data_IF_888379151249
#
_entry.id   IF_888379151249
#
_cell.length_a   1.000
_cell.length_b   1.000
_cell.length_c   1.000
_cell.angle_alpha   90.00
_cell.angle_beta   90.00
_cell.angle_gamma   90.00
#
_symmetry.space_group_name_H-M   'P 1'
#
loop_
_entity.id
_entity.type
_entity.pdbx_description
1 polymer ?
#
# COMPACT_ATOMS: atom_id res chain seq x y z
N UNK A 1 9.77 -2.94 16.01
CA UNK A 1 8.34 -2.81 15.39
C UNK A 1 7.62 -1.68 15.82
N UNK A 2 7.14 -0.70 14.54
CA UNK A 2 6.82 0.08 14.76
C UNK A 2 5.09 0.10 15.48
N UNK A 3 4.86 0.69 16.80
CA UNK A 3 3.69 0.23 17.20
C UNK A 3 2.34 1.29 16.37
N UNK A 4 1.56 0.42 15.79
CA UNK A 4 0.52 0.99 15.21
C UNK A 4 0.35 1.50 13.50
N UNK A 5 1.97 1.10 13.41
CA UNK A 5 2.19 1.05 12.10
C UNK A 5 3.06 -0.12 10.92
N UNK A 6 3.15 -1.13 11.59
CA UNK A 6 3.58 -2.55 11.21
C UNK A 6 2.38 -3.21 11.14
N UNK A 7 2.60 -3.87 9.66
CA UNK A 7 1.82 -4.77 9.54
C UNK A 7 2.33 -6.51 9.77
N UNK A 8 1.57 -7.50 9.31
CA UNK A 8 1.92 -9.15 8.97
C UNK A 8 2.32 -9.11 7.84
N UNK A 9 1.49 -8.42 6.70
CA UNK A 9 1.48 -8.84 5.62
C UNK A 9 2.18 -7.47 4.75
N UNK A 10 3.23 -6.95 4.22
CA UNK A 10 3.86 -6.18 3.60
C UNK A 10 3.33 -6.06 2.14
N UNK A 11 3.10 -4.90 1.33
CA UNK A 11 2.87 -4.88 0.15
C UNK A 11 4.66 -5.08 -0.17
N UNK A 12 5.05 -6.06 -1.24
CA UNK A 12 6.11 -5.88 -1.88
C UNK A 12 5.87 -5.02 -3.00
N UNK A 13 7.22 -4.21 -3.70
CA UNK A 13 6.73 -3.50 -4.82
C UNK A 13 8.52 -3.57 -5.36
N UNK A 14 8.38 -3.64 -6.54
CA UNK A 14 10.05 -3.27 -7.02
C UNK A 14 10.15 -1.65 -7.29
N UNK A 15 11.55 -1.48 -7.03
CA UNK A 15 11.76 -0.55 -6.91
C UNK A 15 12.32 0.15 -8.50
N UNK A 16 12.09 1.30 -9.01
CA UNK A 16 12.22 1.78 -10.33
C UNK A 16 11.46 1.30 -11.44
N UNK A 17 10.43 1.12 -11.13
CA UNK A 17 9.42 0.72 -11.69
C UNK A 17 8.33 1.62 -11.72
N UNK A 18 7.60 1.92 -12.74
CA UNK A 18 5.86 2.56 -12.85
C UNK A 18 5.34 1.65 -11.99
N UNK A 19 4.88 1.84 -11.16
CA UNK A 19 3.59 1.35 -10.41
C UNK A 19 2.16 2.13 -10.51
N UNK A 20 1.02 1.31 -11.15
CA UNK A 20 -0.44 1.53 -11.28
C UNK A 20 -0.71 0.67 -10.09
N UNK A 21 -1.56 1.27 -9.36
CA UNK A 21 -2.48 0.45 -8.06
C UNK A 21 -4.23 1.13 -8.47
N UNK A 22 -4.62 0.05 -8.14
CA UNK A 22 -5.94 0.03 -8.19
C UNK A 22 -6.95 -0.29 -6.76
N UNK A 23 -7.64 1.09 -6.69
CA UNK A 23 -8.18 1.27 -5.08
C UNK A 23 -10.14 1.40 -5.14
N UNK A 24 -10.48 0.67 -4.29
CA UNK A 24 -11.58 0.79 -4.32
C UNK A 24 -11.59 -0.18 -2.53
N UNK A 25 -13.15 -0.33 -1.66
CA UNK A 25 -13.76 -0.66 -1.03
C UNK A 25 -14.80 -1.67 -1.18
N UNK A 26 -14.73 -2.35 -0.18
CA UNK A 26 -16.07 -3.40 -0.14
C UNK A 26 -17.20 -3.51 0.98
N UNK A 27 -17.01 -1.71 1.74
CA UNK A 27 -17.69 -1.53 2.70
C UNK A 27 -18.24 -0.29 2.80
N UNK A 28 -17.34 0.38 3.70
CA UNK A 28 -17.35 1.88 3.65
C UNK A 28 -16.28 2.60 3.08
N UNK A 29 -16.61 4.13 2.91
CA UNK A 29 -14.97 4.61 2.59
C UNK A 29 -13.79 4.50 3.11
N UNK A 30 -12.97 4.43 2.74
CA UNK A 30 -11.56 4.82 3.17
C UNK A 30 -11.03 5.63 2.28
N UNK A 31 -9.37 5.38 2.65
CA UNK A 31 -9.11 6.18 1.73
C UNK A 31 -7.10 5.88 1.72
N UNK A 32 -6.62 5.57 0.64
CA UNK A 32 -5.33 4.55 0.77
C UNK A 32 -3.76 5.71 0.46
N UNK A 33 -3.20 5.92 1.46
CA UNK A 33 -2.24 6.75 1.55
C UNK A 33 -0.85 6.62 2.41
N UNK A 34 0.37 6.86 1.18
CA UNK A 34 1.95 6.45 1.76
C UNK A 34 2.05 8.01 1.48
N UNK A 35 2.20 8.50 2.88
CA UNK A 35 2.87 10.27 2.66
C UNK A 35 4.03 10.48 1.76
N UNK A 36 4.85 9.64 2.01
CA UNK A 36 6.13 9.61 1.54
C UNK A 36 6.56 9.30 -0.10
N UNK A 37 5.57 8.95 -0.34
CA UNK A 37 5.16 8.72 -1.96
C UNK A 37 4.10 9.58 -2.67
N UNK A 38 3.69 10.85 -1.36
CA UNK A 38 2.96 11.62 -1.84
C UNK A 38 1.51 11.21 -2.58
N UNK A 39 0.89 10.30 -2.25
CA UNK A 39 -0.22 8.95 -2.99
C UNK A 39 -0.93 9.30 -1.84
N UNK A 40 -2.38 9.77 -1.78
CA UNK A 40 -3.84 9.54 -1.12
C UNK A 40 -4.56 9.73 -2.44
N UNK A 41 -5.15 8.06 -2.08
CA UNK A 41 -6.35 7.91 -3.05
C UNK A 41 -7.94 7.70 -2.26
N UNK A 42 -8.72 7.78 -2.06
CA UNK A 42 -10.05 7.23 -1.75
C UNK A 42 -10.55 5.81 -2.41
N UNK A 43 -10.71 4.90 -0.92
CA UNK A 43 -11.35 3.68 -1.65
C UNK A 43 -12.60 3.79 -1.27
N UNK A 44 -13.77 3.91 -2.40
CA UNK A 44 -14.96 4.07 -2.61
C UNK A 44 -15.96 2.68 -3.18
N UNK A 45 -16.56 2.65 -1.90
CA UNK A 45 -17.39 1.00 -3.07
C UNK A 45 -17.98 1.39 -3.81
N UNK A 46 -17.85 0.34 -4.86
CA UNK A 46 -18.36 0.43 -6.43
C UNK A 46 -17.69 1.62 -7.27
N UNK A 47 -16.60 1.67 -6.50
CA UNK A 47 -15.49 2.86 -7.70
C UNK A 47 -14.41 2.25 -7.61
N UNK A 48 -13.86 1.92 -8.83
CA UNK A 48 -12.02 1.76 -9.33
C UNK A 48 -11.71 3.13 -9.34
N UNK A 49 -10.66 3.47 -8.08
CA UNK A 49 -9.62 4.38 -8.37
C UNK A 49 -8.12 4.05 -8.67
N UNK A 50 -7.80 4.86 -9.85
CA UNK A 50 -6.12 4.08 -10.05
C UNK A 50 -5.55 5.29 -10.02
N UNK A 51 -4.28 5.49 -9.66
CA UNK A 51 -3.06 6.15 -9.41
C UNK A 51 -1.47 5.50 -9.54
N UNK A 52 -0.99 6.24 -10.11
CA UNK A 52 0.40 5.74 -10.78
C UNK A 52 1.92 6.58 -9.54
N UNK A 53 2.64 5.77 -9.44
CA UNK A 53 3.76 6.01 -8.36
C UNK A 53 5.21 5.17 -8.82
N UNK A 54 6.28 6.01 -8.20
CA UNK A 54 7.51 5.56 -8.72
C UNK A 54 8.38 5.60 -6.92
N UNK A 55 8.70 4.42 -7.12
CA UNK A 55 9.77 3.98 -5.84
C UNK A 55 11.37 4.05 -6.48
N UNK A 56 12.15 5.28 -6.17
CA UNK A 56 13.27 5.27 -6.43
C UNK A 56 14.70 4.70 -5.58
N UNK A 57 14.27 4.35 -4.80
CA UNK A 57 15.04 3.82 -3.64
C UNK A 57 14.83 2.34 -2.69
N UNK A 58 15.37 1.10 -2.50
CA UNK A 58 15.01 0.18 -1.67
C UNK A 58 14.78 0.96 -0.65
N UNK A 59 13.43 0.06 0.29
CA UNK A 59 13.13 0.62 1.89
C UNK A 59 11.66 0.27 2.60
N UNK A 60 11.47 0.81 3.22
CA UNK A 60 10.04 0.26 3.93
C UNK A 60 9.30 1.81 4.28
N UNK A 61 7.86 2.09 3.29
CA UNK A 61 7.09 2.95 3.61
C UNK A 61 5.81 2.78 4.10
N UNK A 62 5.48 3.84 5.15
CA UNK A 62 4.85 3.42 6.01
C UNK A 62 3.11 4.77 5.68
N UNK A 63 1.67 4.01 5.68
CA UNK A 63 1.04 4.63 5.61
C UNK A 63 -0.47 4.26 6.47
N UNK A 64 -1.89 5.24 6.54
CA UNK A 64 -2.64 4.70 7.06
C UNK A 64 -3.27 5.61 6.49
N UNK A 65 -4.66 4.55 6.84
CA UNK A 65 -6.19 5.38 6.54
C UNK A 65 -6.56 6.35 6.38
N UNK A 66 -6.72 7.33 5.51
CA UNK A 66 -7.00 8.64 5.60
C UNK A 66 -8.21 9.50 5.29
N UNK A 67 -9.62 8.44 5.51
CA UNK A 67 -10.46 9.17 5.80
C UNK A 67 -11.85 7.85 6.82
N UNK A 68 -12.46 8.85 7.30
CA UNK A 68 -13.21 8.02 8.46
C UNK A 68 -14.11 7.34 8.22
N UNK A 69 -13.48 5.90 8.78
CA UNK A 69 -14.37 4.41 8.37
C UNK A 69 -14.51 3.45 9.62
N UNK A 70 -14.96 4.25 10.85
CA UNK A 70 -15.73 3.32 11.90
C UNK A 70 -14.79 3.22 13.14
N UNK A 71 -15.01 2.27 14.59
CA UNK A 71 -14.16 2.63 15.52
C UNK A 71 -12.90 1.94 15.04
N UNK A 72 -12.08 1.52 14.41
CA UNK A 72 -11.20 0.90 13.85
C UNK A 72 -10.41 1.45 12.92
N UNK A 73 -10.88 2.80 12.35
CA UNK A 73 -10.04 3.68 11.55
C UNK A 73 -8.31 3.73 11.47
N UNK A 74 -7.98 4.27 13.19
CA UNK A 74 -6.58 3.86 13.25
C UNK A 74 -5.70 3.11 13.39
N UNK A 75 -6.20 1.89 13.36
CA UNK A 75 -5.78 1.03 13.68
C UNK A 75 -5.54 -0.08 11.79
N UNK A 76 -5.61 0.89 11.22
CA UNK A 76 -5.36 -0.27 9.29
C UNK A 76 -4.32 0.95 8.93
N UNK A 77 -3.31 0.51 9.45
CA UNK A 77 -1.73 0.81 8.84
C UNK A 77 -1.61 0.06 7.18
N UNK A 78 -0.85 0.74 6.45
CA UNK A 78 -0.20 0.14 5.06
C UNK A 78 1.11 0.54 5.67
N UNK A 79 2.00 -0.54 5.22
CA UNK A 79 3.50 -1.10 4.73
C UNK A 79 3.53 -1.44 3.21
N UNK A 80 4.57 -0.43 2.52
CA UNK A 80 5.22 -1.15 1.14
C UNK A 80 6.82 -1.06 1.63
N UNK A 81 6.91 -2.48 1.12
CA UNK A 81 8.57 -2.92 1.30
C UNK A 81 8.95 -2.70 -0.36
N UNK A 82 9.92 -1.69 -0.55
CA UNK A 82 10.74 -1.45 -2.05
C UNK A 82 11.91 -2.05 -2.08
N UNK A 83 11.79 -3.28 -3.03
CA UNK A 83 13.19 -4.26 -3.35
C UNK A 83 13.63 -4.39 -4.68
N UNK A 84 14.48 -4.63 -5.35
CA UNK A 84 14.96 -5.02 -6.46
C UNK A 84 14.28 -6.06 -7.32
N UNK A 85 14.19 -5.38 -8.65
CA UNK A 85 13.14 -6.52 -9.61
C UNK A 85 13.18 -8.14 -9.67
N UNK A 86 15.07 -8.11 -9.78
CA UNK A 86 14.89 -9.49 -9.04
C UNK A 86 14.54 -10.70 -7.54
N UNK A 87 14.68 -9.58 -7.09
CA UNK A 87 14.21 -10.05 -5.04
C UNK A 87 12.93 -10.10 -5.50
N UNK A 88 12.08 -9.12 -6.27
CA UNK A 88 10.65 -9.33 -6.13
C UNK A 88 10.18 -10.68 -7.25
N UNK A 89 10.60 -10.85 -8.17
CA UNK A 89 10.17 -12.00 -9.47
C UNK A 89 10.31 -13.07 -8.69
N UNK A 90 11.48 -13.01 -7.14
CA UNK A 90 11.59 -14.61 -6.41
C UNK A 90 10.88 -14.79 -5.20
N UNK A 91 10.44 -13.20 -5.30
CA UNK A 91 9.30 -13.19 -3.76
C UNK A 91 8.09 -13.61 -4.50
N UNK A 92 7.51 -13.33 -6.13
CA UNK A 92 5.88 -14.04 -6.49
C UNK A 92 6.13 -15.06 -6.72
N UNK A 93 7.90 -15.88 -7.35
CA UNK A 93 7.87 -17.43 -7.17
C UNK A 93 8.15 -18.35 -6.09
N UNK A 94 8.19 -17.33 -4.96
CA UNK A 94 7.73 -18.22 -3.57
C UNK A 94 6.81 -18.12 -2.96
N UNK A 95 5.79 -16.96 -3.43
CA UNK A 95 4.81 -16.58 -3.05
C UNK A 95 3.40 -17.97 -3.67
N UNK A 96 2.99 -19.08 -2.42
CA UNK A 96 2.54 -19.90 -2.42
C UNK A 96 1.19 -19.16 -2.04
N UNK A 97 0.33 -19.87 -3.00
CA UNK A 97 -1.73 -18.84 -2.82
C UNK A 97 -1.79 -20.49 -1.57
#
# INVERSE_FOLDING_TARGET
EFRLLDVDNRIILPMNNQIRIMITATDVIHSWTIPSLGVKVDANPGRLNQTNFFINRPGIFFGQCSEICGANHSFMPIVIESISIKNFINWINNYSS
#
